data_IF_072548127952
#
_entry.id   IF_072548127952
#
_cell.length_a   1.000
_cell.length_b   1.000
_cell.length_c   1.000
_cell.angle_alpha   90.00
_cell.angle_beta   90.00
_cell.angle_gamma   90.00
#
_symmetry.space_group_name_H-M   'P 1'
#
loop_
_entity.id
_entity.type
_entity.pdbx_description
1 polymer ?
#
# COMPACT_ATOMS: atom_id res chain seq x y z
N UNK A 1 55.90 -34.58 0.59
CA UNK A 1 56.41 -33.41 1.39
C UNK A 1 55.26 -32.28 0.12
N UNK A 2 55.26 -32.78 -0.76
CA UNK A 2 54.17 -31.58 -1.24
C UNK A 2 52.89 -31.84 -1.61
N UNK A 3 52.64 -33.13 -1.69
CA UNK A 3 51.09 -33.90 -1.52
C UNK A 3 50.62 -32.93 -0.44
N UNK A 4 51.46 -32.69 0.64
CA UNK A 4 50.90 -32.85 2.11
C UNK A 4 50.21 -31.08 1.93
N UNK A 5 51.77 -30.23 1.68
CA UNK A 5 51.31 -29.17 1.21
C UNK A 5 50.21 -28.08 0.02
N UNK A 6 50.08 -29.20 -0.94
CA UNK A 6 49.09 -28.85 -1.70
C UNK A 6 47.40 -29.05 -0.74
N UNK A 7 47.39 -30.15 -0.69
CA UNK A 7 46.09 -30.48 0.27
C UNK A 7 46.11 -29.42 1.57
N UNK A 8 46.36 -28.66 1.98
CA UNK A 8 46.43 -27.63 3.00
C UNK A 8 46.02 -26.62 2.70
N UNK A 9 46.44 -26.48 1.54
CA UNK A 9 46.60 -25.15 0.90
C UNK A 9 44.67 -25.16 0.47
N UNK A 10 44.71 -26.17 -0.61
CA UNK A 10 43.25 -26.27 -1.30
C UNK A 10 41.83 -26.07 -0.12
N UNK A 11 42.23 -26.86 1.47
CA UNK A 11 41.70 -26.44 2.64
C UNK A 11 41.24 -25.31 2.93
N UNK A 12 42.96 -24.47 3.12
CA UNK A 12 42.89 -22.85 3.45
C UNK A 12 41.85 -22.45 2.19
N UNK A 13 41.66 -22.82 1.51
CA UNK A 13 41.17 -21.95 -0.05
C UNK A 13 39.62 -21.73 0.17
N UNK A 14 39.67 -23.14 0.51
CA UNK A 14 37.95 -23.74 0.73
C UNK A 14 37.67 -22.67 1.80
N UNK A 15 38.24 -23.00 3.24
CA UNK A 15 38.02 -22.26 4.44
C UNK A 15 37.16 -20.95 4.41
N UNK A 16 38.27 -20.27 3.62
CA UNK A 16 38.24 -18.70 3.23
C UNK A 16 37.24 -18.35 2.23
N UNK A 17 36.72 -19.20 1.31
CA UNK A 17 35.72 -19.12 0.44
C UNK A 17 34.29 -19.45 1.21
N UNK A 18 34.43 -20.54 2.07
CA UNK A 18 33.32 -21.05 2.93
C UNK A 18 32.95 -19.56 4.13
N UNK A 19 33.94 -18.66 4.47
CA UNK A 19 34.16 -17.89 5.47
C UNK A 19 33.26 -16.60 4.10
N UNK A 20 33.76 -16.42 3.17
CA UNK A 20 32.84 -15.11 2.49
C UNK A 20 31.45 -15.30 1.83
N UNK A 21 31.26 -16.80 2.05
CA UNK A 21 29.52 -16.85 1.85
C UNK A 21 28.84 -17.09 2.95
N UNK A 22 29.45 -17.34 3.98
CA UNK A 22 28.36 -17.46 5.75
C UNK A 22 28.69 -15.47 5.66
N UNK A 23 29.75 -14.49 5.28
CA UNK A 23 29.81 -13.19 5.68
C UNK A 23 28.72 -12.69 4.87
N UNK A 24 28.52 -12.82 3.36
CA UNK A 24 27.64 -12.58 2.40
C UNK A 24 26.10 -12.73 2.74
N UNK A 25 25.91 -14.56 3.25
CA UNK A 25 24.76 -14.84 3.66
C UNK A 25 24.13 -14.11 5.36
N UNK A 26 24.89 -13.68 5.90
CA UNK A 26 24.53 -13.11 7.11
C UNK A 26 23.98 -11.35 6.89
N UNK A 27 25.04 -10.72 5.79
CA UNK A 27 24.41 -9.30 4.93
C UNK A 27 23.07 -9.78 5.05
N UNK A 28 22.87 -11.01 4.16
CA UNK A 28 21.38 -10.84 3.53
C UNK A 28 20.68 -10.71 4.41
N UNK A 29 20.39 -11.94 5.37
CA UNK A 29 19.52 -12.19 6.60
C UNK A 29 19.42 -10.62 7.22
N UNK A 30 20.54 -10.13 7.62
CA UNK A 30 20.53 -8.84 8.28
C UNK A 30 19.64 -7.89 7.49
N UNK A 31 19.46 -7.88 6.07
CA UNK A 31 18.84 -7.42 5.08
C UNK A 31 17.82 -7.74 4.91
N UNK A 32 17.62 -8.95 5.04
CA UNK A 32 15.93 -9.61 4.93
C UNK A 32 15.03 -9.22 6.10
N UNK A 33 15.71 -9.04 7.21
CA UNK A 33 14.92 -8.28 8.27
C UNK A 33 14.25 -6.94 8.08
N UNK A 34 15.25 -6.15 8.26
CA UNK A 34 15.39 -4.89 7.81
C UNK A 34 13.84 -4.74 6.68
N UNK A 35 13.89 -5.26 5.84
CA UNK A 35 12.90 -5.37 4.62
C UNK A 35 11.59 -5.80 4.93
N UNK A 36 11.70 -6.94 6.25
CA UNK A 36 9.99 -7.57 6.54
C UNK A 36 9.78 -6.52 7.58
N UNK A 37 10.65 -5.76 8.18
CA UNK A 37 10.08 -4.52 9.05
C UNK A 37 9.55 -2.97 7.96
N UNK A 38 10.37 -2.83 7.27
CA UNK A 38 9.90 -1.74 6.34
C UNK A 38 8.48 -2.28 5.28
N UNK A 39 8.43 -3.65 4.99
CA UNK A 39 6.78 -4.16 4.53
C UNK A 39 6.18 -4.10 5.74
N UNK A 40 6.13 -4.15 6.96
CA UNK A 40 4.94 -3.86 7.90
C UNK A 40 4.88 -2.68 7.94
N UNK A 41 5.66 -1.78 8.20
CA UNK A 41 5.26 -0.59 8.15
C UNK A 41 4.71 -0.17 7.17
N UNK A 42 5.41 -0.13 5.76
CA UNK A 42 4.66 0.26 4.67
C UNK A 42 3.32 -0.27 5.03
N UNK A 43 2.63 -1.72 5.01
CA UNK A 43 1.15 -2.34 5.11
C UNK A 43 0.53 -1.17 6.03
N UNK A 44 1.13 -0.90 7.13
CA UNK A 44 0.45 -0.52 8.28
C UNK A 44 -0.30 1.14 7.38
N UNK A 45 0.59 1.74 7.07
CA UNK A 45 0.70 3.12 6.32
C UNK A 45 -0.58 2.50 5.10
N UNK A 46 -0.92 1.93 4.53
CA UNK A 46 -1.42 2.10 3.42
C UNK A 46 -2.45 1.45 4.03
N UNK A 47 -3.11 0.43 5.13
CA UNK A 47 -4.44 0.42 5.08
C UNK A 47 -4.74 1.70 6.35
N UNK A 48 -4.08 2.44 6.70
CA UNK A 48 -4.64 3.84 7.45
C UNK A 48 -5.11 4.77 6.48
N UNK A 49 -4.12 4.94 5.29
CA UNK A 49 -4.50 5.69 3.82
C UNK A 49 -5.97 5.22 3.28
N UNK A 50 -6.03 3.64 3.17
CA UNK A 50 -7.33 3.29 2.62
C UNK A 50 -8.68 3.65 3.38
N UNK A 51 -8.55 3.60 4.78
CA UNK A 51 -9.02 3.91 6.00
C UNK A 51 -10.06 5.16 5.85
N UNK A 52 -8.69 6.25 5.70
CA UNK A 52 -8.84 7.80 4.95
C UNK A 52 -9.54 7.90 3.78
N UNK A 53 -8.97 7.34 2.56
CA UNK A 53 -10.43 7.12 1.58
C UNK A 53 -11.08 7.00 1.84
N UNK A 54 -11.67 6.34 2.34
CA UNK A 54 -13.34 5.53 2.40
C UNK A 54 -14.04 6.47 2.92
N UNK A 55 -13.33 7.26 4.43
CA UNK A 55 -14.14 8.48 4.78
C UNK A 55 -14.53 9.17 4.12
N UNK A 56 -13.54 10.03 3.34
CA UNK A 56 -13.40 11.18 2.32
C UNK A 56 -14.61 10.47 1.06
N UNK A 57 -14.56 9.40 0.85
CA UNK A 57 -15.44 9.01 -0.16
C UNK A 57 -16.78 9.07 0.28
N UNK A 58 -17.10 8.62 1.44
CA UNK A 58 -18.53 8.69 2.28
C UNK A 58 -19.07 10.18 2.32
N UNK A 59 -17.95 10.43 3.17
CA UNK A 59 -18.26 12.37 2.93
C UNK A 59 -18.55 13.16 1.79
N UNK A 60 -17.98 12.92 0.40
CA UNK A 60 -17.98 13.36 -0.87
C UNK A 60 -20.11 12.86 -1.35
N UNK A 61 -20.01 11.56 -0.96
CA UNK A 61 -21.44 11.32 -1.68
C UNK A 61 -22.71 11.48 -0.70
N UNK A 62 -22.07 11.71 0.64
CA UNK A 62 -23.37 12.66 1.48
C UNK A 62 -23.19 14.27 1.15
N UNK A 63 -22.14 14.89 0.43
CA UNK A 63 -22.03 16.04 -0.10
C UNK A 63 -22.99 16.18 -1.17
N UNK A 64 -22.92 15.30 -2.29
CA UNK A 64 -23.22 14.90 -3.56
C UNK A 64 -24.87 14.48 -3.25
N UNK A 65 -25.36 13.89 -2.11
CA UNK A 65 -26.66 13.54 -2.35
C UNK A 65 -27.37 14.83 -1.70
N UNK A 66 -26.81 15.47 -0.78
CA UNK A 66 -27.32 17.14 -0.04
C UNK A 66 -27.85 17.74 -1.16
N UNK A 67 -26.73 17.83 -2.17
CA UNK A 67 -26.63 18.89 -3.47
C UNK A 67 -27.77 18.88 -4.55
N UNK A 68 -28.16 17.10 -4.02
CA UNK A 68 -28.82 16.63 -5.31
C UNK A 68 -30.61 17.06 -4.67
N UNK A 69 -30.62 17.19 -3.30
CA UNK A 69 -31.63 16.61 -3.01
C UNK A 69 -32.37 18.56 -2.84
N UNK A 70 -30.96 19.65 -2.63
CA UNK A 70 -31.51 21.13 -2.94
C UNK A 70 -31.69 21.16 -3.98
N UNK A 71 -31.11 20.44 -5.27
CA UNK A 71 -31.46 20.70 -6.58
C UNK A 71 -33.03 20.43 -6.84
N UNK A 72 -33.45 19.93 -6.37
CA UNK A 72 -34.56 18.84 -6.67
C UNK A 72 -35.77 19.97 -6.34
N UNK A 73 -35.67 20.68 -4.80
CA UNK A 73 -36.45 21.68 -4.29
C UNK A 73 -36.61 22.64 -5.02
N UNK A 74 -36.04 22.67 -5.54
CA UNK A 74 -35.68 23.98 -6.78
C UNK A 74 -36.96 23.61 -8.21
N UNK A 75 -36.88 22.46 -8.58
CA UNK A 75 -37.27 21.86 -9.97
C UNK A 75 -38.55 21.42 -9.87
N UNK A 76 -39.63 21.51 -9.30
CA UNK A 76 -41.37 21.05 -9.19
C UNK A 76 -42.00 21.74 -8.58
N UNK A 77 -42.98 22.71 -9.11
CA UNK A 77 -44.29 22.99 -9.09
C UNK A 77 -44.29 24.53 -9.90
N UNK A 78 -43.84 24.55 -10.69
CA UNK A 78 -44.91 25.77 -11.48
C UNK A 78 -46.13 24.93 -11.78
N UNK A 79 -46.76 24.71 -10.73
CA UNK A 79 -48.20 23.53 -11.18
C UNK A 79 -49.01 24.87 -12.35
N UNK A 80 -49.11 24.57 -13.40
CA UNK A 80 -49.74 25.44 -14.61
C UNK A 80 -51.03 25.51 -14.16
N UNK A 81 -51.69 26.28 -13.57
CA UNK A 81 -53.21 26.21 -13.34
C UNK A 81 -53.97 26.06 -14.68
N UNK A 82 -54.81 25.90 -14.57
CA UNK A 82 -55.28 25.77 -16.55
C UNK A 82 -56.23 26.94 -16.52
N UNK A 83 -56.51 27.59 -17.66
CA UNK A 83 -56.64 29.10 -17.41
C UNK A 83 -58.83 28.82 -16.90
N UNK A 84 -58.84 30.36 -16.18
CA UNK A 84 -60.62 30.36 -15.35
C UNK A 84 -61.31 30.23 -16.90
N UNK A 85 -62.63 29.36 -16.59
CA UNK A 85 -63.90 29.54 -17.39
C UNK A 85 -64.24 30.62 -17.45
N UNK A 86 -63.95 31.27 -18.59
CA UNK A 86 -65.20 32.94 -18.66
C UNK A 86 -66.52 32.29 -18.92
N UNK A 87 -67.63 32.84 -18.37
CA UNK A 87 -68.31 32.66 -17.99
C UNK A 87 -69.12 34.12 -18.75
#
# INVERSE_FOLDING_TARGET
>A
MANHEITLSAHSTNANYIQQLEERVDALESRNVFQDDVIDQLSGELAAHQHEISDLKHQIQLVANRLKDAGSLSGDKEEIEPPPPHY
#
